data_IF_514668146221
#
_entry.id   IF_514668146221
#
_cell.length_a   1.000
_cell.length_b   1.000
_cell.length_c   1.000
_cell.angle_alpha   90.00
_cell.angle_beta   90.00
_cell.angle_gamma   90.00
#
_symmetry.space_group_name_H-M   'P 1'
#
loop_
_entity.id
_entity.type
_entity.pdbx_description
1 polymer ?
#
# COMPACT_ATOMS: atom_id res chain seq x y z
N UNK A 1 10.27 -4.20 -19.73
CA UNK A 1 10.50 -4.80 -18.61
C UNK A 1 9.05 -5.67 -17.93
N UNK A 2 9.22 -6.84 -17.51
CA UNK A 2 7.87 -7.52 -16.86
C UNK A 2 7.40 -7.42 -15.44
N UNK A 3 6.86 -5.80 -14.60
CA UNK A 3 6.60 -6.14 -13.88
C UNK A 3 5.28 -7.03 -13.02
N UNK A 4 5.34 -7.57 -11.45
CA UNK A 4 4.05 -7.71 -10.63
C UNK A 4 3.99 -7.40 -9.45
N UNK A 5 2.88 -6.62 -9.61
CA UNK A 5 2.04 -6.16 -8.60
C UNK A 5 1.24 -6.76 -7.18
N UNK A 6 1.95 -6.96 -6.32
CA UNK A 6 1.47 -8.16 -5.27
C UNK A 6 0.82 -7.48 -4.77
N UNK A 7 -0.82 -7.47 -3.72
CA UNK A 7 -1.09 -6.85 -2.44
C UNK A 7 -1.83 -7.61 -2.16
N UNK A 8 -2.29 -6.92 -0.77
CA UNK A 8 -3.46 -7.59 0.26
C UNK A 8 -4.11 -6.48 0.59
N UNK A 9 -5.66 -6.34 0.74
CA UNK A 9 -6.30 -6.08 0.97
C UNK A 9 -7.27 -6.33 2.27
N UNK A 10 -7.91 -5.77 3.29
CA UNK A 10 -9.02 -5.81 3.85
C UNK A 10 -9.94 -5.56 3.31
N UNK A 11 -10.02 -4.29 3.42
CA UNK A 11 -11.16 -3.40 2.82
C UNK A 11 -11.67 -2.82 1.35
N UNK A 12 -10.39 -3.16 0.42
CA UNK A 12 -10.48 -2.87 -0.62
C UNK A 12 -9.68 -1.54 -0.89
N UNK A 13 -9.56 -0.92 -0.36
CA UNK A 13 -8.69 0.13 -0.52
C UNK A 13 -7.24 0.24 -1.07
N UNK A 14 -6.32 -0.94 -0.65
CA UNK A 14 -5.28 -1.12 -1.60
C UNK A 14 -5.33 -1.93 -2.53
N UNK A 15 -6.39 -2.59 -3.10
CA UNK A 15 -6.76 -3.04 -4.56
C UNK A 15 -7.09 -2.15 -5.39
N UNK A 16 -7.64 -0.73 -5.25
CA UNK A 16 -7.46 0.43 -6.05
C UNK A 16 -6.56 0.72 -6.18
N UNK A 17 -5.63 1.22 -4.85
CA UNK A 17 -3.95 1.88 -5.61
C UNK A 17 -3.50 0.67 -6.46
N UNK A 18 -3.51 -0.30 -5.98
CA UNK A 18 -2.59 -1.08 -6.98
C UNK A 18 -3.06 -1.39 -8.49
N UNK A 19 -4.34 -1.43 -8.53
CA UNK A 19 -5.17 -1.37 -10.02
C UNK A 19 -4.35 -0.03 -10.53
N UNK A 20 -4.48 1.31 -9.90
CA UNK A 20 -4.26 2.36 -10.52
C UNK A 20 -2.09 2.31 -10.70
N UNK A 21 -1.88 2.09 -9.94
CA UNK A 21 -0.21 1.73 -10.05
C UNK A 21 -0.47 0.49 -11.67
N UNK A 22 -0.46 -0.56 -11.45
CA UNK A 22 -0.56 -0.92 -12.76
C UNK A 22 -0.81 -0.20 -14.10
N UNK A 23 -1.99 0.22 -14.12
CA UNK A 23 -2.61 0.85 -14.50
C UNK A 23 -1.29 1.99 -15.65
N UNK A 24 -0.62 2.78 -14.38
CA UNK A 24 0.13 3.47 -14.64
C UNK A 24 1.48 2.93 -15.45
N UNK A 25 1.81 1.76 -14.76
CA UNK A 25 3.39 0.94 -15.21
C UNK A 25 2.72 0.56 -16.99
N UNK A 26 1.51 0.30 -17.21
CA UNK A 26 1.27 -0.06 -18.70
C UNK A 26 1.23 0.96 -19.25
N UNK A 27 0.84 2.08 -18.65
CA UNK A 27 0.82 3.64 -20.22
C UNK A 27 2.60 3.98 -19.99
N UNK A 28 3.52 3.78 -19.03
CA UNK A 28 4.86 3.95 -19.08
C UNK A 28 5.36 2.63 -20.26
N UNK A 29 4.61 1.73 -20.43
CA UNK A 29 5.02 0.83 -21.33
C UNK A 29 5.69 -0.38 -20.69
N UNK A 30 5.74 -0.87 -19.69
CA UNK A 30 5.80 -2.23 -18.45
C UNK A 30 4.82 -3.17 -18.89
N UNK A 31 5.41 -4.45 -19.16
CA UNK A 31 4.37 -5.71 -18.90
C UNK A 31 3.99 -5.90 -17.44
N UNK A 32 2.90 -5.02 -16.94
CA UNK A 32 2.33 -5.00 -15.46
C UNK A 32 1.96 -6.09 -15.21
N UNK A 33 1.78 -7.28 -14.29
CA UNK A 33 0.56 -8.16 -13.65
C UNK A 33 0.36 -7.57 -12.42
N UNK A 34 -0.94 -7.92 -12.33
CA UNK A 34 -1.61 -7.04 -10.92
C UNK A 34 -1.95 -8.85 -10.22
N UNK A 35 -1.75 -9.21 -8.85
CA UNK A 35 -2.00 -10.03 -7.97
C UNK A 35 -2.89 -9.90 -6.76
N UNK A 36 -4.18 -10.37 -6.44
CA UNK A 36 -4.41 -10.60 -5.19
C UNK A 36 -3.91 -11.92 -4.54
N UNK A 37 -3.02 -11.55 -3.56
CA UNK A 37 -2.08 -12.32 -3.05
C UNK A 37 -3.44 -13.44 -1.80
N UNK A 38 -4.58 -12.84 -1.90
CA UNK A 38 -5.72 -13.63 -0.92
C UNK A 38 -6.12 -14.53 -2.00
N UNK A 39 -5.82 -14.34 -3.14
CA UNK A 39 -7.29 -14.93 -4.10
C UNK A 39 -6.06 -15.48 -4.87
N UNK A 40 -5.01 -15.25 -5.45
CA UNK A 40 -4.29 -16.30 -6.44
C UNK A 40 -3.03 -16.43 -5.42
N UNK A 41 -2.31 -17.58 -5.34
CA UNK A 41 -1.01 -17.99 -5.58
C UNK A 41 0.21 -17.55 -6.47
N UNK A 42 1.01 -16.38 -5.99
CA UNK A 42 2.36 -16.57 -6.95
C UNK A 42 3.13 -17.64 -6.60
N UNK A 43 3.68 -18.54 -7.56
CA UNK A 43 4.31 -19.84 -7.79
C UNK A 43 6.15 -19.69 -7.86
N UNK A 44 5.98 -18.37 -8.77
CA UNK A 44 7.50 -18.22 -9.37
C UNK A 44 7.01 -17.02 -10.09
N UNK A 45 8.10 -16.01 -9.56
CA UNK A 45 8.63 -14.51 -9.53
C UNK A 45 9.89 -14.40 -10.82
N UNK A 46 10.67 -15.62 -11.24
CA UNK A 46 11.32 -15.31 -12.21
C UNK A 46 11.52 -14.79 -13.20
N UNK A 47 10.61 -14.93 -14.10
CA UNK A 47 10.13 -13.45 -15.11
C UNK A 47 9.87 -12.27 -14.76
N UNK A 48 10.27 -11.56 -13.71
CA UNK A 48 9.36 -10.53 -13.23
C UNK A 48 11.18 -9.40 -13.25
N UNK A 49 11.30 -8.38 -13.48
CA UNK A 49 12.15 -7.75 -13.14
C UNK A 49 12.18 -6.52 -11.70
N UNK A 50 10.63 -5.98 -11.90
CA UNK A 50 10.31 -5.12 -10.74
C UNK A 50 9.02 -6.16 -10.23
N UNK A 51 9.47 -6.10 -8.99
CA UNK A 51 8.19 -6.50 -8.03
C UNK A 51 7.70 -5.43 -6.71
N UNK A 52 6.34 -5.32 -7.00
CA UNK A 52 5.86 -4.31 -6.18
C UNK A 52 5.10 -4.95 -5.04
N UNK A 53 5.17 -4.96 -3.65
CA UNK A 53 4.40 -5.33 -2.55
C UNK A 53 3.80 -4.57 -1.70
N UNK A 54 2.45 -4.81 -2.10
CA UNK A 54 1.53 -3.76 -1.25
C UNK A 54 0.30 -4.36 -0.19
N UNK A 55 0.27 -3.67 0.88
CA UNK A 55 -0.72 -4.23 1.78
C UNK A 55 -1.16 -3.19 2.20
N UNK A 56 -2.88 -3.12 2.54
CA UNK A 56 -3.45 -2.66 3.39
C UNK A 56 -2.69 -2.56 5.31
N UNK A 57 -3.21 -1.60 5.99
CA UNK A 57 -2.86 -2.09 7.27
C UNK A 57 -3.90 -2.24 7.93
N UNK A 58 -4.00 -3.12 9.06
CA UNK A 58 -4.79 -3.61 9.56
C UNK A 58 -4.64 -3.98 11.26
N UNK A 59 -5.19 -3.50 12.29
CA UNK A 59 -4.78 -3.56 13.44
C UNK A 59 -3.40 -3.60 13.72
N UNK A 60 -2.68 -2.32 13.21
CA UNK A 60 -1.48 -1.62 13.22
C UNK A 60 -0.26 -2.83 12.45
N UNK A 61 -0.83 -3.96 11.60
CA UNK A 61 0.01 -4.54 11.11
C UNK A 61 -0.41 -4.62 9.26
N UNK A 62 0.89 -5.15 8.91
CA UNK A 62 0.01 -5.49 7.24
C UNK A 62 -0.59 -6.46 7.45
N UNK A 63 -1.34 -7.07 6.24
CA UNK A 63 -2.18 -7.80 6.28
C UNK A 63 -1.52 -9.75 6.06
N UNK A 64 -1.57 -10.70 6.37
CA UNK A 64 -1.15 -12.23 6.61
C UNK A 64 -0.73 -12.17 4.72
N UNK A 65 -1.30 -11.78 3.44
CA UNK A 65 -0.80 -12.55 2.25
C UNK A 65 0.44 -11.98 1.99
N UNK A 66 0.56 -10.05 1.96
CA UNK A 66 2.01 -9.72 1.19
C UNK A 66 3.16 -10.59 1.97
N UNK A 67 2.46 -10.88 3.22
CA UNK A 67 4.11 -10.85 4.38
C UNK A 67 4.60 -12.35 3.94
N UNK A 68 3.78 -13.57 3.61
CA UNK A 68 3.78 -14.76 3.37
C UNK A 68 4.43 -14.85 1.77
N UNK A 69 4.27 -13.97 0.99
CA UNK A 69 5.26 -13.52 -0.27
C UNK A 69 6.27 -13.20 -0.41
N UNK A 70 6.23 -12.05 0.98
CA UNK A 70 7.97 -11.85 0.89
C UNK A 70 8.91 -12.77 1.57
N UNK A 71 8.28 -13.18 2.76
CA UNK A 71 8.78 -14.66 3.30
C UNK A 71 9.07 -16.08 2.33
N UNK A 72 8.15 -16.25 1.42
CA UNK A 72 8.54 -17.61 0.50
C UNK A 72 9.25 -16.73 -0.75
N UNK A 73 9.60 -15.69 -0.81
CA UNK A 73 10.60 -15.53 -2.01
C UNK A 73 11.47 -14.65 -1.52
N UNK A 74 11.88 -14.74 -0.38
CA UNK A 74 12.97 -13.70 0.26
C UNK A 74 14.16 -13.37 -0.78
N UNK A 75 14.37 -15.08 -0.89
CA UNK A 75 15.89 -15.11 -1.56
C UNK A 75 16.10 -13.93 -2.89
N UNK A 76 15.10 -14.51 -3.60
CA UNK A 76 14.73 -14.17 -5.08
C UNK A 76 14.51 -12.75 -5.14
N UNK A 77 14.37 -12.20 -4.32
CA UNK A 77 13.84 -10.74 -3.69
C UNK A 77 14.87 -9.93 -4.39
N UNK A 78 16.02 -10.60 -3.28
CA UNK A 78 16.98 -9.53 -3.27
C UNK A 78 17.83 -9.30 -4.47
N UNK A 79 18.03 -9.79 -5.66
CA UNK A 79 17.87 -10.21 -6.72
C UNK A 79 17.12 -9.24 -7.85
N UNK A 80 16.08 -8.58 -7.06
CA UNK A 80 15.28 -8.37 -8.14
C UNK A 80 15.22 -6.48 -7.44
N UNK A 81 14.56 -5.54 -8.34
CA UNK A 81 13.91 -4.46 -8.20
C UNK A 81 12.88 -4.44 -7.41
N UNK A 82 12.79 -4.33 -6.15
CA UNK A 82 11.83 -4.49 -4.78
C UNK A 82 11.07 -2.82 -5.00
N UNK A 83 10.11 -2.73 -5.13
CA UNK A 83 9.05 -1.61 -4.21
C UNK A 83 8.32 -2.14 -3.62
N UNK A 84 8.33 -1.08 -2.40
CA UNK A 84 7.12 -1.31 -1.41
C UNK A 84 6.03 -0.11 -0.73
N UNK A 85 4.49 -0.97 -0.99
CA UNK A 85 3.74 0.34 -0.29
C UNK A 85 2.60 -0.12 0.57
N UNK A 86 2.54 1.04 1.63
CA UNK A 86 1.14 0.62 1.90
C UNK A 86 -0.28 1.61 2.20
N UNK A 87 -1.04 1.11 2.38
CA UNK A 87 -1.97 1.91 2.20
C UNK A 87 -2.91 2.19 3.63
N UNK A 88 -3.04 3.38 4.20
CA UNK A 88 -3.37 3.37 5.56
C UNK A 88 -4.22 4.35 5.75
N UNK A 89 -5.80 4.72 6.17
CA UNK A 89 -6.54 5.48 6.24
C UNK A 89 -6.25 6.65 7.23
N UNK A 90 -5.38 6.40 8.73
CA UNK A 90 -4.82 7.29 9.00
C UNK A 90 -3.39 8.17 8.78
N UNK A 91 -3.14 8.08 8.00
CA UNK A 91 -1.95 8.43 7.43
C UNK A 91 -2.54 10.51 7.06
N UNK A 92 -3.57 10.15 6.45
CA UNK A 92 -4.40 11.53 6.36
C UNK A 92 -4.49 12.68 7.68
N UNK A 93 -4.67 12.01 8.52
CA UNK A 93 -4.70 12.49 9.60
C UNK A 93 -3.71 13.44 10.51
N UNK A 94 -2.41 12.27 10.36
CA UNK A 94 -1.08 12.63 10.84
C UNK A 94 -1.01 13.68 9.92
N UNK A 95 -0.49 14.37 8.65
CA UNK A 95 -0.26 14.98 8.13
C UNK A 95 -1.52 16.15 7.77
N UNK A 96 -2.66 16.07 8.30
CA UNK A 96 -3.28 17.29 8.73
C UNK A 96 -3.08 17.88 9.77
N UNK A 97 -3.00 16.72 10.71
CA UNK A 97 -2.68 17.69 12.53
C UNK A 97 -0.93 17.84 12.12
N UNK A 98 -0.33 17.76 11.27
CA UNK A 98 1.18 17.98 11.12
C UNK A 98 2.24 16.68 11.83
N UNK A 99 1.83 16.21 12.38
CA UNK A 99 1.96 14.94 13.35
C UNK A 99 3.01 14.19 12.85
N UNK A 100 4.25 14.79 12.75
CA UNK A 100 5.21 14.37 11.83
C UNK A 100 6.02 13.20 12.74
N UNK A 101 6.16 13.14 13.71
CA UNK A 101 6.71 12.05 14.77
C UNK A 101 5.85 10.72 14.41
N UNK A 102 3.94 10.67 14.53
CA UNK A 102 3.22 9.61 14.09
C UNK A 102 3.53 9.23 12.47
N UNK A 103 3.94 10.01 11.98
CA UNK A 103 3.86 9.69 10.30
C UNK A 103 5.30 8.94 10.27
N UNK A 104 6.72 9.62 10.79
CA UNK A 104 7.89 8.98 11.07
C UNK A 104 7.81 7.41 11.44
N UNK A 105 6.94 7.55 13.00
CA UNK A 105 6.64 5.87 13.56
C UNK A 105 6.33 5.11 12.40
N UNK A 106 5.10 5.38 11.79
CA UNK A 106 4.29 4.24 10.59
C UNK A 106 4.82 4.05 9.78
N UNK A 107 5.77 5.01 9.30
CA UNK A 107 6.69 5.07 7.66
C UNK A 107 7.66 3.87 8.55
N UNK A 108 8.58 4.23 9.50
CA UNK A 108 9.61 3.11 9.93
C UNK A 108 8.95 1.84 10.23
N UNK A 109 7.67 1.60 10.73
CA UNK A 109 6.88 0.32 11.52
C UNK A 109 6.59 -0.51 10.35
N UNK A 110 5.96 0.11 9.23
CA UNK A 110 5.28 -0.77 7.97
C UNK A 110 6.16 -0.72 7.13
N UNK A 111 7.24 -0.11 6.40
CA UNK A 111 8.13 -0.08 5.45
C UNK A 111 9.41 0.01 5.85
N UNK A 112 10.19 0.31 6.71
CA UNK A 112 11.46 -0.06 6.73
C UNK A 112 11.49 -1.28 7.79
N UNK A 113 10.86 -1.04 9.02
CA UNK A 113 11.29 -2.60 9.98
C UNK A 113 11.02 -4.00 8.86
N UNK A 114 10.06 -3.55 7.73
CA UNK A 114 9.30 -4.42 7.01
C UNK A 114 10.25 -4.77 5.99
N UNK A 115 11.37 -4.16 5.35
CA UNK A 115 12.07 -4.11 4.19
C UNK A 115 13.45 -4.80 5.03
N UNK A 116 13.13 -4.48 6.40
CA UNK A 116 14.40 -5.06 7.10
C UNK A 116 14.43 -6.57 7.69
N UNK A 117 13.16 -6.60 7.77
CA UNK A 117 12.62 -8.20 8.03
C UNK A 117 13.13 -8.95 7.19
N UNK A 118 12.85 -8.79 5.93
CA UNK A 118 12.97 -9.72 4.83
C UNK A 118 14.57 -9.26 3.62
N UNK A 119 15.35 -8.98 4.98
CA UNK A 119 16.52 -8.43 3.79
C UNK A 119 16.15 -7.81 2.63
N UNK A 120 15.38 -7.10 2.03
CA UNK A 120 15.03 -6.46 0.78
C UNK A 120 15.80 -4.92 0.73
N UNK A 121 16.45 -3.89 0.37
CA UNK A 121 16.72 -2.95 -0.18
C UNK A 121 16.03 -2.55 -1.56
N UNK A 122 14.70 -2.24 -1.12
CA UNK A 122 13.70 -1.54 -2.03
C UNK A 122 14.13 -0.09 -2.91
N UNK A 123 14.13 -0.08 -3.92
CA UNK A 123 14.32 1.03 -5.08
C UNK A 123 13.34 1.94 -4.95
N UNK A 124 12.39 1.80 -4.15
CA UNK A 124 11.17 3.08 -3.45
C UNK A 124 10.46 2.10 -2.98
N UNK A 125 10.17 3.14 -1.77
CA UNK A 125 8.85 2.89 -0.84
C UNK A 125 7.75 4.10 -0.89
N UNK A 126 6.08 3.92 -0.56
CA UNK A 126 5.45 4.69 -0.31
C UNK A 126 4.51 4.57 0.50
N UNK A 127 4.24 5.33 1.45
CA UNK A 127 2.69 5.55 2.23
C UNK A 127 1.65 6.16 1.65
N UNK A 128 0.44 5.29 1.29
CA UNK A 128 -0.88 6.03 0.71
C UNK A 128 -1.90 5.82 1.55
N UNK A 129 -2.34 7.23 1.66
CA UNK A 129 -4.15 7.07 1.62
C UNK A 129 -4.95 6.00 2.29
N UNK A 130 -5.93 5.99 2.11
CA UNK A 130 -7.13 4.75 2.56
C UNK A 130 -8.28 4.53 2.42
N UNK A 131 -9.11 3.76 2.86
CA UNK A 131 -10.46 3.86 2.67
C UNK A 131 -10.72 3.49 4.32
N UNK A 132 -11.43 4.76 4.93
CA UNK A 132 -12.15 3.99 5.82
C UNK A 132 -13.67 3.65 6.07
N UNK A 133 -13.91 2.28 5.65
CA UNK A 133 -15.15 2.11 5.90
C UNK A 133 -16.32 1.58 7.28
N UNK A 134 -17.32 2.88 7.78
CA UNK A 134 -17.56 2.54 8.88
C UNK A 134 -18.54 1.90 9.16
N UNK A 135 -19.33 1.34 7.40
CA UNK A 135 -20.59 -0.08 7.29
C UNK A 135 -19.65 -1.05 7.81
N UNK A 136 -18.29 -1.59 7.78
CA UNK A 136 -17.99 -2.38 7.99
C UNK A 136 -17.13 -2.74 9.05
N UNK A 137 -17.15 -1.78 9.81
CA UNK A 137 -16.74 -1.84 11.40
C UNK A 137 -17.74 -2.33 11.98
N UNK A 138 -17.88 -3.53 13.47
CA UNK A 138 -18.46 -3.68 14.68
C UNK A 138 -19.14 -2.38 15.44
N UNK A 139 -20.11 -2.71 15.97
CA UNK A 139 -20.99 -1.64 17.04
C UNK A 139 -19.67 -1.15 17.85
N UNK A 140 -18.28 -1.92 18.44
CA UNK A 140 -17.83 -1.51 19.26
C UNK A 140 -16.75 -1.27 19.38
N UNK A 141 -16.23 -1.12 17.57
CA UNK A 141 -15.13 -0.57 17.04
C UNK A 141 -15.56 0.51 16.87
N UNK A 142 -16.74 1.12 16.40
CA UNK A 142 -17.66 2.47 16.19
C UNK A 142 -17.41 3.44 17.12
N UNK A 143 -17.98 2.50 17.99
CA UNK A 143 -17.63 3.97 19.52
C UNK A 143 -16.57 4.50 19.87
N UNK A 144 -15.30 3.16 19.39
CA UNK A 144 -14.30 3.71 20.03
C UNK A 144 -13.27 4.99 19.03
N UNK A 145 -13.34 4.59 17.65
CA UNK A 145 -13.35 5.29 16.40
C UNK A 145 -14.11 6.79 16.28
N UNK A 146 -14.75 6.44 17.26
CA UNK A 146 -16.40 7.66 16.80
C UNK A 146 -15.48 9.05 17.17
N UNK A 147 -13.98 9.60 17.61
CA UNK A 147 -13.61 10.50 17.39
C UNK A 147 -12.79 10.71 16.31
N UNK A 148 -12.56 9.96 15.58
CA UNK A 148 -11.65 9.63 14.31
C UNK A 148 -12.55 10.24 13.39
N UNK A 149 -13.50 10.02 12.87
CA UNK A 149 -14.47 10.44 12.05
C UNK A 149 -13.71 12.24 12.09
N UNK A 150 -14.54 12.88 12.73
CA UNK A 150 -14.21 14.16 13.31
C UNK A 150 -13.04 14.95 12.47
N UNK A 151 -11.99 14.10 13.09
CA UNK A 151 -10.45 14.13 12.16
C UNK A 151 -10.65 14.11 11.35
N UNK A 152 -11.31 13.15 10.41
CA UNK A 152 -11.51 13.19 8.64
C UNK A 152 -12.15 14.37 8.25
N UNK A 153 -13.39 14.86 8.81
CA UNK A 153 -14.33 16.08 8.17
C UNK A 153 -13.33 17.39 8.69
N UNK A 154 -12.52 17.60 9.68
CA UNK A 154 -11.44 18.73 10.21
C UNK A 154 -10.14 18.73 8.75
N UNK A 155 -9.79 17.76 8.38
CA UNK A 155 -8.91 17.36 7.27
C UNK A 155 -9.75 17.38 6.12
N UNK A 156 -11.07 18.17 5.90
CA UNK A 156 -11.61 18.08 4.65
C UNK A 156 -12.48 16.83 3.75
N UNK A 157 -11.69 15.52 4.65
CA UNK A 157 -12.68 14.52 3.73
C UNK A 157 -13.91 14.70 3.98
N UNK A 158 -14.82 14.17 3.04
CA UNK A 158 -16.41 14.03 2.88
C UNK A 158 -16.38 12.57 3.45
N UNK A 159 -17.71 12.11 4.03
CA UNK A 159 -18.28 10.81 4.63
C UNK A 159 -18.96 10.89 2.98
N UNK A 160 -19.09 9.59 2.24
CA UNK A 160 -20.10 9.50 1.53
C UNK A 160 -20.43 8.01 1.64
N UNK A 161 -21.80 7.58 1.60
CA UNK A 161 -21.95 6.19 1.96
C UNK A 161 -21.65 5.82 3.31
N UNK A 162 -21.42 6.52 4.30
CA UNK A 162 -20.38 5.84 5.67
C UNK A 162 -18.87 5.36 4.95
N UNK A 163 -18.34 6.05 4.13
CA UNK A 163 -17.14 5.49 3.75
C UNK A 163 -16.28 7.24 3.57
N UNK A 164 -15.03 7.26 4.12
CA UNK A 164 -14.10 8.36 3.65
C UNK A 164 -13.05 7.75 2.71
N UNK A 165 -12.84 8.18 1.84
CA UNK A 165 -11.35 8.03 0.87
C UNK A 165 -10.62 9.06 0.97
N UNK A 166 -9.23 8.36 1.39
CA UNK A 166 -7.99 9.37 2.00
C UNK A 166 -7.39 9.46 0.60
N UNK A 167 -7.34 8.73 -0.05
CA UNK A 167 -6.06 8.25 -1.56
C UNK A 167 -5.85 9.42 -2.29
N UNK A 168 -4.93 9.98 -2.20
CA UNK A 168 -4.07 10.99 -3.25
C UNK A 168 -4.09 9.92 -4.36
N UNK A 169 -4.36 10.29 -5.47
CA UNK A 169 -4.48 9.71 -6.65
C UNK A 169 -3.41 10.26 -7.27
N UNK A 170 -2.67 11.50 -7.20
CA UNK A 170 -2.11 11.93 -8.32
C UNK A 170 -0.56 11.84 -7.34
N UNK A 171 -0.47 11.14 -5.98
CA UNK A 171 0.76 10.89 -5.31
C UNK A 171 0.67 9.52 -5.53
N UNK A 172 -0.80 8.76 -6.04
CA UNK A 172 -0.02 7.44 -6.53
C UNK A 172 0.65 7.44 -7.94
N UNK A 173 0.12 7.99 -8.68
CA UNK A 173 0.58 8.30 -9.90
C UNK A 173 2.15 8.57 -10.40
N UNK A 174 2.24 9.96 -9.57
CA UNK A 174 3.27 10.68 -9.82
C UNK A 174 4.22 9.38 -9.24
N UNK A 175 4.11 8.54 -8.44
CA UNK A 175 5.13 8.16 -7.21
C UNK A 175 5.48 6.48 -8.50
N UNK A 176 3.70 6.29 -9.39
CA UNK A 176 4.57 5.09 -10.11
C UNK A 176 4.93 5.30 -11.40
N UNK A 177 5.36 6.92 -11.68
CA UNK A 177 6.08 7.11 -12.86
C UNK A 177 7.47 6.86 -12.90
N UNK A 178 7.51 7.94 -11.42
CA UNK A 178 8.91 7.75 -10.93
C UNK A 178 9.84 6.68 -10.91
N UNK A 179 8.97 5.51 -10.25
CA UNK A 179 9.33 4.28 -10.24
C UNK A 179 9.61 3.25 -11.57
N UNK A 180 8.23 3.60 -12.82
CA UNK A 180 8.78 3.31 -14.13
C UNK A 180 10.03 3.19 -14.65
N UNK A 181 10.38 4.73 -14.75
CA UNK A 181 11.97 5.78 -14.69
C UNK A 181 12.76 5.47 -14.45
N UNK A 182 12.70 4.29 -13.21
CA UNK A 182 13.90 4.20 -12.14
C UNK A 182 14.34 2.53 -12.67
N UNK A 183 13.16 1.97 -13.58
CA UNK A 183 13.16 0.78 -14.21
C UNK A 183 13.22 -0.13 -15.59
N UNK A 184 13.32 1.72 -16.49
CA UNK A 184 13.10 1.45 -17.76
C UNK A 184 14.62 1.89 -18.44
N UNK A 185 15.66 1.94 -17.88
CA UNK A 185 16.61 2.10 -18.25
C UNK A 185 17.36 0.59 -18.42
#
# INVERSE_FOLDING_TARGET
>A
MKALVVFGTRYGATAGTAEEIVKVLRAEGLDARLVNAREEKVNDISGYGLIIVGSGIKIDRWTREPEKFLAKFKEELTEKKVALFVSSGVQAIYDHDGDTEASERAWRKYLVEKAEKHSLDPISMAMFGGILDFNQMGWLTRKTVGQLWRKFEEAGYQKKDGIYDTRDWDAIRNWTVELAAMVGD
#
